data_IF_470339665000
#
_entry.id   IF_470339665000
#
_cell.length_a   1.000
_cell.length_b   1.000
_cell.length_c   1.000
_cell.angle_alpha   90.00
_cell.angle_beta   90.00
_cell.angle_gamma   90.00
#
_symmetry.space_group_name_H-M   'P 1'
#
loop_
_entity.id
_entity.type
_entity.pdbx_description
1 polymer ?
#
# COMPACT_ATOMS: atom_id res chain seq x y z
N UNK A 1 15.34 -5.73 -16.89
CA UNK A 1 14.04 -5.89 -17.97
C UNK A 1 13.31 -4.61 -17.06
N UNK A 2 12.81 -3.51 -18.49
CA UNK A 2 11.54 -2.68 -17.62
C UNK A 2 10.07 -3.41 -18.20
N UNK A 3 9.56 -3.08 -17.13
CA UNK A 3 7.67 -3.26 -17.24
C UNK A 3 7.29 -2.11 -17.20
N UNK A 4 6.63 -1.63 -17.60
CA UNK A 4 6.08 -0.29 -17.99
C UNK A 4 4.11 -0.74 -17.76
N UNK A 5 3.30 0.60 -17.36
CA UNK A 5 1.92 0.29 -16.64
C UNK A 5 1.46 1.67 -16.31
N UNK A 6 0.25 1.93 -16.35
CA UNK A 6 -0.65 2.83 -15.40
C UNK A 6 -0.91 3.02 -14.51
N UNK A 7 0.05 3.99 -13.32
CA UNK A 7 -0.30 3.53 -12.14
C UNK A 7 -0.44 4.89 -11.21
N UNK A 8 -1.17 5.44 -10.19
CA UNK A 8 -1.55 6.61 -9.64
C UNK A 8 -0.78 6.76 -8.42
N UNK A 9 0.06 5.93 -8.41
CA UNK A 9 1.43 5.84 -7.09
C UNK A 9 2.68 6.34 -7.16
N UNK A 10 2.92 7.44 -6.34
CA UNK A 10 4.00 8.25 -6.24
C UNK A 10 5.44 6.61 -5.97
N UNK A 11 6.11 7.36 -6.67
CA UNK A 11 7.63 5.94 -6.65
C UNK A 11 8.29 5.72 -4.99
N UNK A 12 7.72 6.09 -4.15
CA UNK A 12 7.85 5.48 -3.06
C UNK A 12 7.22 4.37 -2.41
N UNK A 13 6.07 4.57 -2.84
CA UNK A 13 4.44 3.71 -2.88
C UNK A 13 4.60 2.38 -3.67
N UNK A 14 4.96 2.64 -4.37
CA UNK A 14 5.35 1.61 -5.53
C UNK A 14 6.46 0.70 -5.42
N UNK A 15 7.57 1.60 -5.22
CA UNK A 15 8.62 0.99 -4.57
C UNK A 15 8.33 -0.34 -3.46
N UNK A 16 7.73 0.09 -2.26
CA UNK A 16 7.62 -0.18 -0.96
C UNK A 16 6.37 -1.98 -2.02
N UNK A 17 5.48 -1.77 -2.19
CA UNK A 17 4.02 -2.51 -3.12
C UNK A 17 5.16 -3.61 -3.65
N UNK A 18 6.12 -2.99 -4.38
CA UNK A 18 6.75 -4.11 -5.67
C UNK A 18 7.95 -5.06 -5.18
N UNK A 19 8.62 -4.36 -3.70
CA UNK A 19 9.17 -5.11 -2.73
C UNK A 19 8.29 -5.40 -2.32
N UNK A 20 7.45 -5.53 -1.09
CA UNK A 20 6.14 -6.81 -0.51
C UNK A 20 5.93 -7.61 -1.57
N UNK A 21 5.51 -7.52 -3.08
CA UNK A 21 4.89 -8.77 -4.02
C UNK A 21 6.03 -9.54 -4.30
N UNK A 22 7.39 -8.36 -4.48
CA UNK A 22 8.11 -9.09 -5.41
C UNK A 22 9.23 -10.15 -4.40
N UNK A 23 9.00 -9.69 -3.35
CA UNK A 23 10.20 -10.70 -2.09
C UNK A 23 11.72 -9.50 -2.19
N UNK A 24 12.64 -10.89 -2.25
CA UNK A 24 13.73 -10.99 -2.07
C UNK A 24 14.23 -9.82 -3.30
N UNK A 25 13.17 -9.70 -4.10
CA UNK A 25 13.93 -9.03 -5.76
C UNK A 25 14.59 -7.90 -5.45
N UNK A 26 15.74 -7.67 -6.20
CA UNK A 26 16.00 -6.20 -6.46
C UNK A 26 15.25 -5.68 -7.14
N UNK A 27 14.54 -5.23 -6.99
CA UNK A 27 13.75 -4.02 -7.61
C UNK A 27 14.01 -2.41 -7.79
N UNK A 28 13.84 -1.62 -8.81
CA UNK A 28 14.08 -0.71 -9.00
C UNK A 28 12.84 0.03 -9.54
N UNK A 29 12.53 1.19 -9.15
CA UNK A 29 11.06 1.79 -9.42
C UNK A 29 11.04 3.39 -10.08
N UNK A 30 10.50 3.60 -11.25
CA UNK A 30 10.47 4.78 -11.45
C UNK A 30 8.87 5.53 -11.56
N UNK A 31 8.47 6.54 -11.29
CA UNK A 31 7.46 7.29 -11.96
C UNK A 31 7.25 8.17 -12.21
N UNK A 32 7.14 8.95 -13.22
CA UNK A 32 6.38 9.64 -14.62
C UNK A 32 5.15 10.07 -14.43
N UNK A 33 5.06 11.18 -15.09
CA UNK A 33 3.20 12.39 -14.79
C UNK A 33 2.10 11.82 -15.75
N UNK A 34 2.51 10.41 -16.27
CA UNK A 34 1.60 9.22 -17.16
C UNK A 34 1.78 8.06 -17.11
N UNK A 35 2.85 7.54 -16.27
CA UNK A 35 3.26 6.34 -16.66
C UNK A 35 4.21 5.67 -15.18
N UNK A 36 4.01 5.07 -15.13
CA UNK A 36 4.83 4.28 -13.50
C UNK A 36 5.71 2.98 -14.39
N UNK A 37 7.01 2.56 -13.41
CA UNK A 37 7.64 1.62 -14.17
C UNK A 37 8.62 0.85 -13.31
N UNK A 38 8.36 -0.61 -12.86
CA UNK A 38 9.38 -1.36 -12.32
C UNK A 38 10.21 -1.85 -13.29
N UNK A 39 11.26 -1.98 -12.50
CA UNK A 39 12.98 -1.92 -12.91
C UNK A 39 13.40 -3.25 -12.15
N UNK A 40 13.08 -4.43 -13.27
CA UNK A 40 13.69 -6.05 -12.58
C UNK A 40 15.48 -6.22 -12.73
N UNK A 41 15.86 -6.32 -11.72
CA UNK A 41 17.63 -6.96 -11.71
C UNK A 41 17.39 -8.47 -11.80
N UNK A 42 17.03 -9.18 -12.69
CA UNK A 42 17.70 -10.27 -12.81
C UNK A 42 16.83 -11.14 -12.48
N UNK A 43 15.42 -11.42 -12.86
CA UNK A 43 14.27 -12.07 -12.76
C UNK A 43 14.00 -13.00 -13.62
N UNK A 44 13.07 -13.92 -13.30
CA UNK A 44 12.18 -15.17 -13.91
C UNK A 44 10.81 -14.73 -14.56
N UNK A 45 10.45 -15.78 -15.51
CA UNK A 45 9.25 -15.02 -15.94
C UNK A 45 8.27 -14.89 -14.83
N UNK A 46 8.26 -15.56 -13.61
CA UNK A 46 6.82 -15.59 -12.86
C UNK A 46 7.24 -14.43 -12.28
N UNK A 47 8.33 -13.43 -12.09
CA UNK A 47 8.63 -12.31 -11.55
C UNK A 47 7.93 -11.00 -12.30
N UNK A 48 8.12 -11.23 -13.38
CA UNK A 48 7.67 -10.74 -14.58
C UNK A 48 6.43 -10.27 -14.71
N UNK A 49 6.38 -11.55 -14.73
CA UNK A 49 4.21 -11.64 -15.37
C UNK A 49 3.70 -10.84 -13.43
N UNK A 50 4.19 -11.29 -12.42
CA UNK A 50 3.88 -10.25 -11.20
C UNK A 50 4.09 -9.20 -11.05
N UNK A 51 4.97 -8.28 -11.78
CA UNK A 51 5.28 -7.09 -11.80
C UNK A 51 4.39 -6.77 -12.55
N UNK A 52 4.65 -7.38 -13.89
CA UNK A 52 3.18 -6.64 -15.18
C UNK A 52 2.29 -6.84 -14.68
N UNK A 53 1.52 -7.20 -13.91
CA UNK A 53 0.12 -7.60 -13.08
C UNK A 53 -0.15 -6.51 -11.79
N UNK A 54 0.72 -6.13 -11.03
CA UNK A 54 1.11 -4.97 -10.45
C UNK A 54 0.91 -3.56 -11.12
N UNK A 55 1.46 -3.72 -12.13
CA UNK A 55 1.41 -2.41 -13.11
C UNK A 55 0.40 -2.35 -14.13
N UNK A 56 -0.94 -3.53 -14.05
CA UNK A 56 -1.82 -3.78 -14.86
C UNK A 56 -3.49 -4.21 -14.42
N UNK A 57 -3.21 -4.09 -13.16
CA UNK A 57 -4.26 -4.28 -12.22
C UNK A 57 -4.39 -3.64 -11.01
N UNK A 58 -3.81 -2.85 -10.98
CA UNK A 58 -3.71 -1.87 -9.49
C UNK A 58 -4.62 -1.10 -9.02
N UNK A 59 -6.03 -2.03 -9.12
CA UNK A 59 -7.58 -1.39 -8.69
C UNK A 59 -7.55 -0.64 -7.65
N UNK A 60 -7.93 0.23 -7.25
CA UNK A 60 -8.18 1.28 -6.21
C UNK A 60 -9.24 0.13 -4.91
N UNK A 61 -8.77 0.14 -3.61
CA UNK A 61 -9.60 -1.06 -2.73
C UNK A 61 -10.21 0.25 -2.33
N UNK A 62 -11.41 -0.07 -1.94
CA UNK A 62 -12.87 0.65 -1.11
C UNK A 62 -12.13 0.70 0.77
N UNK A 63 -11.49 1.97 0.84
CA UNK A 63 -11.26 2.03 2.26
C UNK A 63 -11.94 3.34 3.05
N UNK A 64 -11.77 3.56 4.18
CA UNK A 64 -12.15 4.34 5.35
C UNK A 64 -11.34 4.78 6.70
N UNK A 65 -10.68 5.77 7.00
CA UNK A 65 -10.41 6.27 8.80
C UNK A 65 -11.49 6.88 9.01
N UNK A 66 -11.66 6.10 10.17
CA UNK A 66 -12.99 7.01 11.10
C UNK A 66 -12.01 8.98 11.52
N UNK A 67 -10.60 8.68 11.74
CA UNK A 67 -10.44 10.16 11.18
C UNK A 67 -9.02 10.64 10.48
N UNK A 68 -9.30 11.51 9.65
CA UNK A 68 -7.93 11.69 8.93
C UNK A 68 -7.33 13.12 9.27
N UNK A 69 -7.43 13.77 10.53
CA UNK A 69 -7.28 15.08 11.70
C UNK A 69 -7.05 14.78 12.70
N UNK A 70 -6.04 14.88 13.42
CA UNK A 70 -5.66 14.45 14.82
C UNK A 70 -4.90 15.18 15.68
N UNK A 71 -5.12 15.17 17.05
CA UNK A 71 -3.91 15.71 17.69
C UNK A 71 -3.20 14.61 18.23
N UNK A 72 -1.96 14.88 18.76
CA UNK A 72 -1.08 13.74 19.62
C UNK A 72 -2.02 13.86 20.38
N UNK A 73 -1.99 12.62 20.70
CA UNK A 73 -2.70 12.26 22.42
C UNK A 73 -4.25 11.71 22.31
N UNK A 74 -5.30 12.02 21.07
CA UNK A 74 -6.47 11.85 20.79
C UNK A 74 -6.26 9.97 20.03
N UNK A 75 -7.52 9.94 20.44
CA UNK A 75 -7.97 8.01 19.98
C UNK A 75 -7.00 7.85 18.79
N UNK A 76 -6.79 6.65 18.80
CA UNK A 76 -5.53 5.61 17.75
C UNK A 76 -6.88 6.28 16.61
N UNK A 77 -6.45 6.05 15.24
CA UNK A 77 -7.21 6.30 13.71
C UNK A 77 -7.25 4.73 13.15
N UNK A 78 -8.67 4.36 12.83
CA UNK A 78 -8.83 3.07 12.94
C UNK A 78 -9.13 3.18 10.96
N UNK A 79 -8.24 2.73 10.45
CA UNK A 79 -8.58 2.57 9.07
C UNK A 79 -9.18 1.10 8.33
N UNK A 80 -10.37 1.11 7.95
CA UNK A 80 -11.17 0.48 7.61
C UNK A 80 -11.24 0.19 6.04
N UNK A 81 -10.96 -1.34 5.49
CA UNK A 81 -11.27 -1.78 4.32
C UNK A 81 -12.41 -2.77 4.07
N UNK A 82 -13.43 -2.58 3.51
CA UNK A 82 -14.40 -3.23 3.32
C UNK A 82 -14.83 -3.28 1.53
N UNK A 83 -14.10 -4.02 1.31
CA UNK A 83 -14.07 -4.52 -0.59
C UNK A 83 -14.75 -5.90 -1.01
N UNK A 84 -15.30 -5.72 -1.63
CA UNK A 84 -15.99 -7.21 -2.45
C UNK A 84 -14.49 -8.06 -2.78
N UNK A 85 -13.66 -7.35 -3.84
CA UNK A 85 -12.12 -7.93 -3.82
C UNK A 85 -11.43 -8.67 -3.07
N UNK A 86 -11.46 -8.59 -1.67
CA UNK A 86 -11.03 -9.04 -0.31
C UNK A 86 -11.92 -9.92 0.28
N UNK A 87 -12.84 -10.10 -0.40
CA UNK A 87 -13.52 -11.10 0.52
C UNK A 87 -13.32 -12.70 0.51
N UNK A 88 -12.20 -13.16 -0.93
CA UNK A 88 -12.32 -14.13 -0.77
C UNK A 88 -10.87 -14.42 -0.36
N UNK A 89 -10.08 -13.28 -0.28
CA UNK A 89 -8.21 -12.89 0.44
C UNK A 89 -8.44 -13.42 2.12
N UNK A 90 -7.30 -14.29 2.60
CA UNK A 90 -7.29 -14.09 4.02
C UNK A 90 -6.35 -13.34 4.42
N UNK A 91 -5.30 -12.52 4.20
CA UNK A 91 -5.02 -11.53 4.52
C UNK A 91 -4.60 -9.90 3.51
N UNK A 92 -4.89 -8.48 4.32
CA UNK A 92 -4.03 -7.84 3.18
C UNK A 92 -2.63 -7.50 3.98
N UNK A 93 -1.87 -6.87 2.88
CA UNK A 93 -0.70 -5.71 3.83
C UNK A 93 -0.75 -4.55 3.88
N UNK A 94 -0.33 -3.97 5.06
CA UNK A 94 -0.21 -2.28 5.23
C UNK A 94 0.98 -2.19 5.09
N UNK A 95 1.42 -0.66 5.47
CA UNK A 95 2.66 0.04 4.95
C UNK A 95 2.33 1.54 5.54
N UNK A 96 2.99 1.85 6.63
CA UNK A 96 2.57 3.05 7.01
C UNK A 96 3.81 4.07 6.85
N UNK A 97 3.63 5.14 6.66
CA UNK A 97 4.96 6.23 6.08
C UNK A 97 4.47 7.46 6.58
N UNK A 98 5.96 8.27 6.76
CA UNK A 98 5.96 9.76 8.00
C UNK A 98 6.94 10.24 6.79
N UNK A 99 6.89 10.92 6.36
CA UNK A 99 7.49 12.03 5.18
C UNK A 99 8.25 11.34 4.53
N UNK A 100 7.64 10.10 3.80
CA UNK A 100 8.09 9.22 2.49
C UNK A 100 8.63 8.43 3.74
N UNK A 101 9.05 8.23 4.80
CA UNK A 101 9.83 7.09 5.49
C UNK A 101 8.77 6.19 5.80
N UNK A 102 9.14 4.72 5.61
CA UNK A 102 8.26 3.60 6.21
C UNK A 102 8.55 3.60 8.00
N UNK A 103 7.59 3.98 8.90
CA UNK A 103 8.03 3.47 10.35
C UNK A 103 6.32 2.19 10.70
N UNK A 104 6.04 1.82 9.94
CA UNK A 104 5.69 0.47 10.58
C UNK A 104 4.81 -0.03 8.68
N UNK A 105 5.19 -1.88 9.11
CA UNK A 105 4.40 -2.50 8.10
C UNK A 105 3.75 -3.65 8.85
N UNK A 106 2.90 -4.37 8.11
CA UNK A 106 2.30 -5.82 8.23
C UNK A 106 1.39 -6.70 7.66
N UNK A 107 0.88 -7.43 8.02
CA UNK A 107 -0.29 -7.72 7.71
C UNK A 107 -1.85 -8.31 8.36
N UNK A 108 -3.12 -7.72 7.90
CA UNK A 108 -3.93 -7.76 8.51
C UNK A 108 -5.14 -8.87 7.82
N UNK A 109 -5.47 -9.54 9.04
CA UNK A 109 -6.92 -10.56 8.69
C UNK A 109 -7.44 -10.01 7.49
N UNK A 110 -8.09 -10.85 6.75
CA UNK A 110 -9.92 -10.31 6.20
C UNK A 110 -10.32 -11.62 6.70
N UNK A 111 -12.00 -10.67 7.94
CA UNK A 111 -12.54 -11.27 8.13
C UNK A 111 -14.12 -10.79 7.07
N UNK A 112 -15.08 -11.70 7.16
CA UNK A 112 -15.85 -11.62 6.18
C UNK A 112 -15.86 -10.27 4.95
N UNK A 113 -14.76 -10.15 4.29
CA UNK A 113 -14.47 -9.50 3.53
C UNK A 113 -14.17 -8.14 4.27
N UNK A 114 -13.53 -7.66 4.94
CA UNK A 114 -12.92 -6.92 5.89
C UNK A 114 -12.08 -6.69 6.69
N UNK A 115 -10.77 -6.16 6.32
CA UNK A 115 -9.76 -5.64 7.44
C UNK A 115 -9.83 -4.27 7.82
N UNK A 116 -9.28 -3.88 9.27
CA UNK A 116 -9.27 -3.09 9.81
C UNK A 116 -7.43 -3.21 10.62
N UNK A 117 -7.11 -1.78 10.50
CA UNK A 117 -5.97 -1.62 10.94
C UNK A 117 -6.10 0.01 12.25
N UNK A 118 -5.43 -0.60 13.34
CA UNK A 118 -5.79 0.16 14.56
C UNK A 118 -4.30 1.02 14.16
N UNK A 119 -3.59 2.42 13.80
CA UNK A 119 -2.93 3.21 14.22
C UNK A 119 -2.39 3.69 15.23
N UNK A 120 -1.18 3.10 15.49
CA UNK A 120 -0.97 3.14 17.31
C UNK A 120 0.27 4.63 16.95
N UNK A 121 -0.07 5.24 17.90
CA UNK A 121 1.78 6.12 18.69
C UNK A 121 2.19 7.09 17.28
N UNK A 122 0.63 7.54 16.99
CA UNK A 122 1.57 8.48 15.71
C UNK A 122 2.01 9.53 16.31
N UNK A 123 2.85 10.38 15.57
CA UNK A 123 3.62 11.82 16.03
C UNK A 123 3.09 12.96 14.99
N UNK A 124 3.65 14.03 15.47
CA UNK A 124 3.53 15.48 14.71
C UNK A 124 3.70 14.93 13.04
N UNK A 125 2.94 15.07 12.06
CA UNK A 125 3.16 15.03 10.60
C UNK A 125 2.35 14.68 10.01
N UNK A 126 2.96 14.30 8.83
CA UNK A 126 1.34 13.44 7.33
C UNK A 126 2.21 12.15 7.42
N UNK A 127 1.41 11.65 7.70
CA UNK A 127 0.93 9.84 7.78
C UNK A 127 0.51 9.15 6.52
N UNK A 128 1.04 8.63 5.78
CA UNK A 128 0.13 7.59 4.24
C UNK A 128 -0.02 6.20 5.14
N UNK A 129 -0.71 5.93 5.00
CA UNK A 129 -1.13 4.80 5.07
C UNK A 129 -1.72 3.72 4.03
N UNK A 130 -1.37 2.69 3.58
CA UNK A 130 -1.13 2.16 2.51
C UNK A 130 -1.85 0.88 3.32
N UNK A 131 -2.70 0.37 1.84
CA UNK A 131 -3.31 -1.26 2.70
C UNK A 131 -3.50 -1.70 0.87
N UNK A 132 -3.13 -3.16 0.88
CA UNK A 132 -2.88 -3.68 -0.28
C UNK A 132 -3.05 -5.14 -0.34
N UNK A 133 -3.15 -5.79 -1.53
CA UNK A 133 -3.30 -7.38 -1.86
C UNK A 133 -2.05 -8.24 -1.73
N UNK A 134 -1.89 -8.92 -1.00
CA UNK A 134 -0.78 -9.75 -1.39
C UNK A 134 -1.16 -11.06 -1.80
N UNK A 135 -2.14 -11.52 -2.48
CA UNK A 135 -2.18 -12.21 -3.35
C UNK A 135 -3.46 -12.24 -4.40
N UNK A 136 -3.92 -12.49 -5.47
CA UNK A 136 -4.90 -12.61 -6.57
C UNK A 136 -4.59 -10.73 -7.23
N UNK A 137 -5.70 -10.19 -7.66
CA UNK A 137 -5.78 -8.51 -8.33
C UNK A 137 -5.28 -7.94 -8.11
N UNK A 138 -3.80 -7.73 -7.76
CA UNK A 138 -3.11 -6.70 -7.15
C UNK A 138 -4.04 -4.93 -6.81
N UNK A 139 -4.93 -5.23 -6.22
CA UNK A 139 -6.03 -3.70 -5.76
C UNK A 139 -4.89 -3.21 -4.44
N UNK A 140 -5.27 -2.03 -4.35
CA UNK A 140 -4.40 -1.06 -2.64
C UNK A 140 -5.49 -0.22 -3.19
N UNK A 141 -5.02 0.78 -1.52
CA UNK A 141 -6.01 1.78 -1.15
C UNK A 141 -4.98 2.83 -0.42
N UNK A 142 -4.75 4.16 -0.29
CA UNK A 142 -4.25 5.03 0.07
C UNK A 142 -5.24 5.85 1.13
N UNK A 143 -4.21 6.78 2.40
CA UNK A 143 -5.12 7.73 3.01
C UNK A 143 -4.33 8.31 3.39
N UNK A 144 -4.40 9.57 3.95
CA UNK A 144 -3.61 10.24 4.42
C UNK A 144 -4.29 10.84 6.08
N UNK A 145 -3.25 10.35 6.85
CA UNK A 145 -3.72 10.97 8.45
C UNK A 145 -2.68 12.22 8.55
N UNK A 146 -2.89 13.46 9.20
CA UNK A 146 -2.50 14.80 9.34
C UNK A 146 -2.72 14.50 11.02
N UNK A 147 -1.43 15.01 11.76
CA UNK A 147 -1.41 14.66 12.90
C UNK A 147 -0.82 16.02 13.21
N UNK A 148 -1.93 16.67 13.96
CA UNK A 148 -0.98 18.10 14.98
C UNK A 148 -0.86 18.09 16.19
N UNK A 149 0.42 19.21 16.33
CA UNK A 149 0.86 19.52 17.53
C UNK A 149 -0.68 19.69 18.91
N UNK A 150 -0.57 19.17 19.87
CA UNK A 150 -1.23 19.55 20.78
C UNK A 150 -2.41 20.99 20.80
#
# INVERSE_FOLDING_TARGET
MEITGQSNLNAAMLDAVARAALGKATCGVSVGGGSSRIHLMNHNLPEQQRASDLLNQFGTLSHTADLTSMKVGEADPVVRCADERIAADSQLAYLLLRDDEVIAQGKLAVIAGQASLTLSALDVGLHDVFLYQLAGHFASGSLRIRVDAP
#
